data_IF_094701716753
#
_entry.id   IF_094701716753
#
_cell.length_a   1.000
_cell.length_b   1.000
_cell.length_c   1.000
_cell.angle_alpha   90.00
_cell.angle_beta   90.00
_cell.angle_gamma   90.00
#
_symmetry.space_group_name_H-M   'P 1'
#
loop_
_entity.id
_entity.type
_entity.pdbx_description
1 polymer ?
#
# COMPACT_ATOMS: atom_id res chain seq x y z
N UNK A 1 15.63 13.96 27.23
CA UNK A 1 16.67 14.59 26.67
C UNK A 1 17.93 14.13 26.62
N UNK A 2 18.03 13.23 26.93
CA UNK A 2 19.92 12.50 26.91
C UNK A 2 20.36 12.58 25.75
N UNK A 3 19.42 11.74 24.76
CA UNK A 3 19.69 11.11 23.18
C UNK A 3 19.91 12.37 22.78
N UNK A 4 19.29 13.33 22.51
CA UNK A 4 19.96 14.56 21.54
C UNK A 4 21.26 15.07 22.21
N UNK A 5 21.37 15.37 23.86
CA UNK A 5 22.87 15.94 24.21
C UNK A 5 23.69 14.71 23.66
N UNK A 6 23.31 13.22 24.06
CA UNK A 6 24.37 12.54 23.21
C UNK A 6 24.86 12.82 21.08
N UNK A 7 23.90 12.98 20.44
CA UNK A 7 24.07 13.38 18.93
C UNK A 7 24.95 14.76 19.13
N UNK A 8 24.44 15.79 19.94
CA UNK A 8 25.06 17.05 19.78
C UNK A 8 26.69 17.24 20.49
N UNK A 9 27.01 16.15 21.14
CA UNK A 9 28.11 15.71 21.67
C UNK A 9 29.67 15.57 20.48
N UNK A 10 28.86 14.95 19.76
CA UNK A 10 29.46 14.57 18.45
C UNK A 10 29.64 15.48 17.23
N UNK A 11 29.00 16.79 17.61
CA UNK A 11 29.20 17.93 16.37
C UNK A 11 28.18 17.92 15.53
N UNK A 12 27.42 16.81 15.63
CA UNK A 12 26.68 16.92 14.86
C UNK A 12 25.25 18.14 14.71
N UNK A 13 24.78 18.85 13.67
CA UNK A 13 23.88 20.11 13.68
C UNK A 13 22.70 19.31 13.62
N UNK A 14 21.66 19.39 14.57
CA UNK A 14 20.50 18.90 14.75
C UNK A 14 19.77 20.23 14.05
N UNK A 15 19.08 19.65 12.66
CA UNK A 15 18.06 20.46 12.29
C UNK A 15 16.71 20.41 13.59
N UNK A 16 16.29 21.56 14.22
CA UNK A 16 15.30 21.18 15.16
C UNK A 16 14.00 21.98 14.28
N UNK A 17 14.41 22.56 13.59
CA UNK A 17 12.79 23.16 12.83
C UNK A 17 12.52 22.71 11.47
N UNK A 18 13.03 21.29 11.37
CA UNK A 18 12.14 20.57 10.51
C UNK A 18 10.60 20.27 10.48
N UNK A 19 9.99 20.66 9.63
CA UNK A 19 8.76 20.13 9.86
C UNK A 19 8.33 18.89 9.41
N UNK A 20 7.47 18.02 9.96
CA UNK A 20 7.00 16.43 9.53
C UNK A 20 6.63 16.23 7.98
N UNK A 21 5.69 17.90 7.55
CA UNK A 21 5.63 17.90 6.10
C UNK A 21 7.24 17.80 5.18
N UNK A 22 7.88 18.71 5.24
CA UNK A 22 9.52 19.01 4.98
C UNK A 22 10.02 17.91 5.02
N UNK A 23 10.13 17.06 6.06
CA UNK A 23 10.89 15.49 6.20
C UNK A 23 10.42 14.25 5.42
N UNK A 24 8.94 14.34 5.79
CA UNK A 24 8.07 13.36 4.54
C UNK A 24 7.90 13.70 3.30
N UNK A 25 8.47 15.12 2.75
CA UNK A 25 8.39 15.03 1.35
C UNK A 25 10.34 14.64 0.78
N UNK A 26 10.84 15.40 1.25
CA UNK A 26 12.24 15.01 1.17
C UNK A 26 12.56 13.37 1.18
N UNK A 27 12.55 12.84 2.43
CA UNK A 27 12.36 11.50 2.61
C UNK A 27 11.95 10.81 1.41
N UNK A 28 10.55 10.73 0.89
CA UNK A 28 10.05 10.07 -0.21
C UNK A 28 10.51 10.64 -1.36
N UNK A 29 11.29 11.59 -1.89
CA UNK A 29 12.09 12.25 -2.71
C UNK A 29 13.58 11.19 -3.12
N UNK A 30 14.19 11.01 -1.65
CA UNK A 30 15.34 10.50 -1.50
C UNK A 30 15.35 9.07 -1.45
N UNK A 31 13.91 8.59 -1.64
CA UNK A 31 14.02 6.80 -2.00
C UNK A 31 14.00 6.55 -3.57
N UNK A 32 15.36 6.20 -3.80
CA UNK A 32 15.54 5.26 -4.79
C UNK A 32 15.12 3.89 -5.60
N UNK A 33 14.93 2.86 -4.51
CA UNK A 33 14.83 1.59 -4.86
C UNK A 33 13.65 0.97 -4.60
N UNK A 34 12.64 2.08 -4.34
CA UNK A 34 11.30 1.91 -4.52
C UNK A 34 10.64 1.42 -5.40
N UNK A 35 9.69 0.71 -5.60
CA UNK A 35 8.91 0.35 -6.65
C UNK A 35 8.05 2.08 -6.48
N UNK A 36 7.71 2.17 -8.43
CA UNK A 36 6.76 3.10 -8.50
C UNK A 36 5.74 3.07 -7.92
N UNK A 37 4.82 1.98 -7.95
CA UNK A 37 3.47 2.38 -6.89
C UNK A 37 3.34 2.28 -5.37
N UNK A 38 4.47 1.63 -5.15
CA UNK A 38 4.63 2.13 -3.36
C UNK A 38 4.83 3.26 -3.33
N UNK A 39 5.92 4.06 -4.36
CA UNK A 39 5.92 5.44 -4.56
C UNK A 39 4.86 6.24 -4.14
N UNK A 40 3.49 6.10 -5.20
CA UNK A 40 2.35 6.52 -5.30
C UNK A 40 1.67 6.36 -4.32
N UNK A 41 1.63 5.29 -3.71
CA UNK A 41 1.02 4.81 -2.29
C UNK A 41 1.48 5.69 -1.49
N UNK A 42 2.62 6.04 -1.15
CA UNK A 42 2.82 6.78 0.01
C UNK A 42 3.02 8.05 -0.09
N UNK A 43 2.97 8.49 -1.35
CA UNK A 43 2.53 9.99 -1.47
C UNK A 43 1.29 10.56 -1.64
N UNK A 44 -0.02 9.34 -1.90
CA UNK A 44 -1.49 9.10 -1.38
C UNK A 44 -1.62 9.41 0.37
N UNK A 45 -0.52 9.08 0.76
CA UNK A 45 -0.87 8.89 2.24
C UNK A 45 -0.56 9.97 3.29
N UNK A 46 0.55 10.52 2.36
CA UNK A 46 0.98 11.50 3.24
C UNK A 46 0.48 13.22 2.57
N UNK A 47 0.01 12.96 1.43
CA UNK A 47 -1.13 14.65 1.10
C UNK A 47 -2.35 14.33 1.81
N UNK A 48 -3.04 13.02 1.96
CA UNK A 48 -4.34 13.00 2.47
C UNK A 48 -4.72 13.05 3.68
N UNK A 49 -3.68 12.19 4.97
CA UNK A 49 -3.82 11.82 5.97
C UNK A 49 -2.55 12.49 6.90
N UNK A 50 -1.81 12.81 6.40
CA UNK A 50 -0.18 13.30 6.88
C UNK A 50 -0.20 14.61 7.28
N UNK A 51 0.20 15.11 5.57
CA UNK A 51 0.35 16.54 5.79
C UNK A 51 -0.93 17.43 6.02
N UNK A 52 -2.21 17.10 6.09
CA UNK A 52 -3.36 18.24 6.80
C UNK A 52 -3.16 18.16 8.38
N UNK A 53 -2.77 17.16 8.80
CA UNK A 53 -2.89 17.56 10.86
C UNK A 53 -1.72 17.61 11.02
N UNK A 54 -0.63 17.04 10.39
CA UNK A 54 0.53 17.14 11.63
C UNK A 54 1.66 17.72 10.61
N UNK A 55 1.47 17.62 9.32
CA UNK A 55 2.89 18.67 8.27
C UNK A 55 3.35 19.54 8.98
N UNK A 56 2.51 20.76 9.73
CA UNK A 56 3.31 21.74 10.09
C UNK A 56 4.10 21.73 11.64
N UNK A 57 3.28 19.93 11.97
CA UNK A 57 4.54 20.05 13.36
C UNK A 57 5.53 19.99 13.34
N UNK A 58 6.31 20.10 13.95
CA UNK A 58 8.15 20.45 14.02
C UNK A 58 8.05 18.86 14.14
N UNK A 59 9.34 17.88 13.57
CA UNK A 59 9.37 16.52 13.79
C UNK A 59 10.43 16.16 15.28
N UNK A 60 10.90 17.03 15.97
CA UNK A 60 10.58 16.72 17.45
C UNK A 60 9.51 16.99 18.30
N UNK A 61 8.30 17.31 18.07
CA UNK A 61 7.14 17.88 18.63
C UNK A 61 6.47 17.12 18.49
N UNK A 62 6.59 16.08 17.18
CA UNK A 62 5.50 15.04 17.33
C UNK A 62 5.21 13.60 18.42
N UNK A 63 4.01 14.11 18.70
CA UNK A 63 3.95 13.03 19.99
C UNK A 63 2.88 11.89 19.48
N UNK A 64 2.37 11.14 20.45
CA UNK A 64 1.66 9.80 20.19
C UNK A 64 0.04 10.20 19.59
N UNK A 65 0.14 11.21 20.69
CA UNK A 65 -1.68 12.04 20.85
C UNK A 65 -1.58 12.51 19.19
N UNK A 66 -0.97 13.04 18.53
CA UNK A 66 -0.91 13.75 17.08
C UNK A 66 -1.03 12.45 16.34
N UNK A 67 -0.44 11.56 15.79
CA UNK A 67 -0.66 10.44 15.24
C UNK A 67 -1.96 9.55 16.02
N UNK A 68 -2.30 9.43 16.69
CA UNK A 68 -3.69 9.10 16.99
C UNK A 68 -4.56 9.92 16.65
N UNK A 69 -5.01 11.18 16.50
CA UNK A 69 -5.83 11.87 15.87
C UNK A 69 -5.54 12.34 14.36
N UNK A 70 -4.49 12.01 14.16
CA UNK A 70 -4.88 11.15 12.39
C UNK A 70 -5.59 10.37 12.14
N UNK A 71 -5.72 9.08 12.67
CA UNK A 71 -6.64 8.00 12.71
C UNK A 71 -7.70 7.90 13.49
N UNK A 72 -8.05 8.90 13.94
CA UNK A 72 -9.59 9.23 14.56
C UNK A 72 -10.07 9.94 13.93
N UNK A 73 -9.72 10.83 12.88
CA UNK A 73 -10.34 11.48 11.56
C UNK A 73 -10.35 10.62 10.41
N UNK A 74 -9.88 9.82 10.43
CA UNK A 74 -9.88 8.09 9.41
C UNK A 74 -11.22 8.15 9.86
N UNK A 75 -11.69 7.77 11.36
CA UNK A 75 -12.72 6.79 11.57
C UNK A 75 -14.07 8.11 11.55
N UNK A 76 -14.25 9.27 12.16
CA UNK A 76 -15.20 9.88 11.71
C UNK A 76 -15.03 10.54 10.20
N UNK A 77 -14.12 10.53 9.16
CA UNK A 77 -14.25 10.36 8.16
C UNK A 77 -15.71 9.13 7.34
N UNK A 78 -14.95 7.76 8.10
CA UNK A 78 -15.50 6.56 7.87
C UNK A 78 -16.85 6.40 7.98
N UNK A 79 -17.25 7.23 9.20
CA UNK A 79 -18.66 7.32 9.55
C UNK A 79 -19.44 8.34 9.00
N UNK A 80 -18.81 9.24 7.95
CA UNK A 80 -19.73 10.11 7.57
C UNK A 80 -19.91 9.72 6.11
N UNK A 81 -18.62 8.43 5.49
CA UNK A 81 -19.17 7.85 4.41
C UNK A 81 -20.46 6.72 4.68
N UNK A 82 -20.74 6.02 5.68
CA UNK A 82 -21.53 5.13 6.63
C UNK A 82 -22.60 5.94 6.94
N UNK A 83 -22.52 7.39 7.05
CA UNK A 83 -24.00 7.49 7.11
C UNK A 83 -24.00 8.50 5.97
N UNK A 84 -23.64 7.93 4.87
CA UNK A 84 -24.10 8.36 3.45
C UNK A 84 -24.13 10.35 3.29
N UNK A 85 -23.03 10.90 3.97
CA UNK A 85 -22.63 12.04 3.99
C UNK A 85 -21.52 12.74 3.26
N UNK A 86 -21.06 11.91 2.58
CA UNK A 86 -19.60 11.50 1.77
C UNK A 86 -20.18 11.14 0.20
N UNK A 87 -19.78 11.67 -0.77
CA UNK A 87 -19.93 11.32 -1.95
C UNK A 87 -19.70 9.28 -2.46
N UNK A 88 -20.19 8.93 -3.05
CA UNK A 88 -19.78 7.71 -3.48
C UNK A 88 -18.77 6.99 -3.41
N UNK A 89 -17.78 8.07 -4.47
CA UNK A 89 -16.47 7.72 -4.75
C UNK A 89 -15.45 7.90 -3.83
N UNK A 90 -16.00 8.56 -2.54
CA UNK A 90 -14.87 8.25 -1.14
C UNK A 90 -14.86 7.22 -1.17
N UNK A 91 -13.73 6.62 -0.81
CA UNK A 91 -13.24 4.99 -0.07
C UNK A 91 -13.22 5.40 1.03
N UNK A 92 -13.99 4.16 1.80
CA UNK A 92 -14.03 3.73 3.11
C UNK A 92 -12.51 3.44 3.58
N UNK A 93 -11.91 3.63 4.53
CA UNK A 93 -10.83 3.00 4.97
C UNK A 93 -11.04 2.14 5.83
N UNK A 94 -10.15 0.83 5.70
CA UNK A 94 -10.54 -0.19 6.76
C UNK A 94 -9.42 -0.53 7.47
N UNK A 95 -9.55 -1.30 8.86
CA UNK A 95 -8.26 -1.38 9.50
C UNK A 95 -6.75 -1.28 9.36
N UNK A 96 -6.81 -2.29 8.05
CA UNK A 96 -5.78 -2.81 7.38
C UNK A 96 -4.86 -1.94 6.56
N UNK A 97 -5.91 -0.90 5.93
CA UNK A 97 -5.16 0.16 5.39
C UNK A 97 -5.04 1.21 6.57
N UNK A 98 -5.84 1.53 7.74
CA UNK A 98 -5.41 2.44 8.69
C UNK A 98 -3.79 1.86 9.64
N UNK A 99 -3.42 0.45 8.97
CA UNK A 99 -2.01 -0.23 9.30
C UNK A 99 -1.50 0.05 8.63
N UNK A 100 -1.49 -0.09 7.40
CA UNK A 100 -0.78 0.43 6.06
C UNK A 100 -0.32 1.65 6.14
N UNK A 101 -1.25 2.81 6.30
CA UNK A 101 -0.54 4.05 6.37
C UNK A 101 0.14 4.13 7.57
N UNK A 102 -0.17 3.60 9.05
CA UNK A 102 0.89 4.05 10.05
C UNK A 102 2.36 3.26 9.54
N UNK A 103 2.38 1.82 9.19
CA UNK A 103 3.56 1.34 8.63
C UNK A 103 4.54 2.50 7.47
N UNK A 104 3.80 2.95 6.94
CA UNK A 104 4.44 3.95 6.41
C UNK A 104 5.63 4.98 6.96
N UNK A 105 4.55 5.76 7.86
CA UNK A 105 5.10 6.86 9.19
C UNK A 105 6.18 6.01 9.73
N UNK A 106 5.51 4.65 10.31
CA UNK A 106 6.99 4.36 11.18
C UNK A 106 8.20 3.61 10.40
N UNK A 107 8.10 3.37 9.09
CA UNK A 107 9.81 3.50 7.95
C UNK A 107 9.81 4.71 8.17
N UNK A 108 8.94 5.73 7.67
CA UNK A 108 10.02 7.17 7.48
C UNK A 108 10.82 7.95 8.95
N UNK A 109 10.21 7.73 9.72
CA UNK A 109 10.45 7.56 11.36
C UNK A 109 11.66 6.56 11.64
N UNK A 110 11.52 5.79 11.23
CA UNK A 110 12.77 4.63 11.47
C UNK A 110 13.83 5.03 10.75
N UNK A 111 13.94 5.78 9.62
CA UNK A 111 14.98 6.32 8.44
C UNK A 111 15.40 7.88 9.04
N UNK A 112 14.32 8.17 9.77
CA UNK A 112 15.07 9.73 10.90
C UNK A 112 15.66 9.22 12.00
N UNK A 113 15.60 8.17 12.41
CA UNK A 113 16.06 8.11 13.95
C UNK A 113 17.96 7.23 13.33
N UNK A 114 17.92 6.92 12.19
CA UNK A 114 19.15 6.05 11.18
C UNK A 114 19.36 7.37 10.78
N UNK A 115 19.27 8.92 10.66
CA UNK A 115 19.43 9.66 10.48
C UNK A 115 20.81 10.08 11.30
N UNK A 116 22.09 10.59 10.81
CA UNK A 116 23.28 11.13 11.70
C UNK A 116 22.61 12.34 12.42
N UNK A 117 21.66 13.63 11.53
CA UNK A 117 21.58 14.45 11.80
C UNK A 117 19.89 14.59 12.22
N UNK A 118 19.44 13.56 12.31
CA UNK A 118 17.89 13.50 13.07
C UNK A 118 17.67 13.83 13.99
N UNK A 119 16.77 14.91 14.55
CA UNK A 119 16.33 15.32 15.45
C UNK A 119 15.34 14.05 16.68
N UNK A 120 15.63 13.02 16.67
CA UNK A 120 14.17 12.17 16.85
C UNK A 120 15.20 11.04 17.37
N UNK A 121 14.64 10.37 18.67
CA UNK A 121 15.23 9.33 19.43
C UNK A 121 14.57 7.82 19.04
N UNK A 122 13.10 8.62 19.21
CA UNK A 122 12.09 7.45 19.40
C UNK A 122 10.87 7.62 18.83
N UNK A 123 10.52 6.24 18.13
CA UNK A 123 9.63 6.11 16.90
C UNK A 123 8.56 6.08 17.89
N UNK A 124 7.38 7.49 17.54
CA UNK A 124 6.04 7.69 18.08
C UNK A 124 5.35 6.50 17.47
N UNK A 125 5.56 6.71 15.95
CA UNK A 125 4.16 5.50 15.52
C UNK A 125 4.29 4.44 15.04
N UNK A 126 5.46 3.67 15.95
CA UNK A 126 5.67 2.50 16.84
C UNK A 126 4.65 2.05 18.18
N UNK A 127 4.52 3.67 19.20
CA UNK A 127 3.78 3.56 20.10
C UNK A 127 2.18 3.39 20.22
N UNK A 128 2.10 3.62 18.92
CA UNK A 128 -0.12 3.78 18.88
C UNK A 128 0.18 2.14 17.98
N UNK A 129 -1.09 1.93 19.14
CA UNK A 129 -1.74 1.08 19.39
C UNK A 129 -3.00 0.83 18.38
N UNK A 130 -3.43 0.69 17.29
CA UNK A 130 -3.94 0.75 16.60
C UNK A 130 -5.61 -1.12 16.53
N UNK A 131 -6.49 -1.22 16.29
CA UNK A 131 -7.22 -2.44 15.98
C UNK A 131 -6.50 -2.82 14.81
N UNK A 132 -5.95 -4.45 14.61
CA UNK A 132 -5.89 -5.17 13.82
C UNK A 132 -6.82 -5.61 12.91
N UNK A 133 -6.36 -5.31 11.47
CA UNK A 133 -7.59 -5.29 10.61
C UNK A 133 -7.52 -7.09 10.58
N UNK A 134 -9.24 -7.74 10.29
CA UNK A 134 -9.38 -8.89 10.49
C UNK A 134 -8.69 -9.47 9.16
N UNK A 135 -7.77 -10.30 9.21
CA UNK A 135 -7.15 -11.39 8.24
C UNK A 135 -8.31 -11.69 7.44
N UNK A 136 -8.17 -11.58 6.36
CA UNK A 136 -8.95 -12.27 5.41
C UNK A 136 -8.79 -13.60 5.65
N UNK A 137 -10.42 -14.56 6.21
CA UNK A 137 -10.10 -15.86 6.14
C UNK A 137 -9.68 -16.47 5.15
N UNK A 138 -9.13 -17.64 4.98
CA UNK A 138 -8.71 -18.78 3.81
C UNK A 138 -10.72 -19.07 3.34
N UNK A 139 -11.06 -18.85 2.71
CA UNK A 139 -12.13 -19.22 2.48
C UNK A 139 -11.93 -21.00 2.15
N UNK A 140 -12.71 -21.64 3.13
CA UNK A 140 -13.02 -23.15 3.30
C UNK A 140 -13.73 -23.32 1.76
N UNK A 141 -13.35 -24.34 0.63
CA UNK A 141 -13.86 -25.02 0.11
C UNK A 141 -15.38 -25.54 0.38
N UNK A 142 -16.82 -25.04 -0.46
CA UNK A 142 -18.00 -25.22 -0.13
C UNK A 142 -18.43 -25.81 -1.41
N UNK A 143 -19.42 -26.87 -0.98
CA UNK A 143 -19.83 -27.18 -2.50
C UNK A 143 -20.80 -26.03 -3.09
N UNK A 144 -21.44 -25.32 -2.04
CA UNK A 144 -22.58 -24.35 -2.65
C UNK A 144 -21.82 -22.73 -2.71
N UNK A 145 -20.75 -22.58 -2.35
CA UNK A 145 -19.44 -22.01 -3.08
C UNK A 145 -18.35 -22.24 -4.02
N UNK A 146 -18.58 -23.18 -4.16
CA UNK A 146 -17.82 -24.06 -5.93
C UNK A 146 -18.10 -22.69 -6.80
N UNK A 147 -19.12 -21.72 -6.76
CA UNK A 147 -19.50 -21.21 -8.16
C UNK A 147 -18.40 -19.85 -8.37
N UNK A 148 -17.95 -19.35 -6.96
CA UNK A 148 -16.81 -18.49 -6.67
C UNK A 148 -15.49 -18.85 -7.26
N UNK A 149 -14.99 -20.44 -7.69
CA UNK A 149 -13.61 -20.49 -8.08
C UNK A 149 -14.25 -21.22 -9.66
N UNK A 150 -13.55 -20.76 -10.76
CA UNK A 150 -14.19 -21.42 -11.97
C UNK A 150 -13.76 -22.94 -11.88
N UNK A 151 -15.15 -23.52 -11.98
CA UNK A 151 -14.77 -24.80 -12.21
C UNK A 151 -14.40 -25.05 -13.53
N UNK A 152 -14.09 -26.65 -13.81
CA UNK A 152 -13.84 -27.16 -15.17
C UNK A 152 -14.67 -26.50 -16.42
N UNK A 153 -15.80 -27.38 -16.02
CA UNK A 153 -16.82 -27.02 -17.14
C UNK A 153 -16.88 -25.45 -17.63
N UNK A 154 -17.62 -24.51 -16.32
CA UNK A 154 -16.99 -23.07 -16.87
C UNK A 154 -15.98 -22.31 -17.66
N UNK A 155 -14.58 -22.98 -17.39
CA UNK A 155 -13.95 -22.51 -17.50
C UNK A 155 -13.54 -22.65 -19.13
N UNK A 156 -14.12 -24.14 -19.23
CA UNK A 156 -13.66 -24.89 -20.73
C UNK A 156 -15.08 -23.86 -21.27
N UNK A 157 -15.99 -23.70 -21.13
CA UNK A 157 -16.70 -22.91 -21.83
C UNK A 157 -16.76 -21.25 -22.34
N UNK A 158 -16.02 -20.74 -21.02
CA UNK A 158 -15.52 -19.70 -21.39
C UNK A 158 -14.59 -19.51 -22.66
N UNK A 159 -13.17 -20.21 -22.80
CA UNK A 159 -12.09 -20.74 -23.21
C UNK A 159 -12.73 -20.95 -25.00
N UNK A 160 -13.65 -21.62 -24.49
CA UNK A 160 -14.40 -21.78 -26.29
C UNK A 160 -15.16 -20.27 -26.87
N UNK A 161 -15.73 -19.69 -25.68
CA UNK A 161 -16.29 -18.87 -25.70
C UNK A 161 -15.03 -17.29 -26.46
N UNK A 162 -13.94 -17.38 -25.95
CA UNK A 162 -12.63 -16.40 -26.36
C UNK A 162 -11.70 -17.29 -26.92
N UNK A 163 -12.38 -18.41 -27.94
CA UNK A 163 -11.36 -18.71 -28.79
C UNK A 163 -11.13 -18.03 -29.76
N UNK A 164 -11.42 -17.04 -30.60
CA UNK A 164 -11.21 -16.02 -31.51
C UNK A 164 -10.35 -14.91 -30.88
N UNK A 165 -10.50 -14.70 -29.53
CA UNK A 165 -10.21 -13.17 -29.17
C UNK A 165 -8.43 -13.02 -28.80
N UNK A 166 -8.14 -11.68 -29.62
CA UNK A 166 -6.89 -11.48 -29.35
C UNK A 166 -5.87 -12.08 -28.26
N UNK A 167 -6.56 -12.14 -27.39
CA UNK A 167 -5.86 -12.46 -25.88
C UNK A 167 -5.96 -13.72 -25.48
N UNK A 168 -6.77 -14.48 -26.29
CA UNK A 168 -7.13 -16.14 -26.05
C UNK A 168 -5.73 -16.68 -25.41
N UNK A 169 -4.57 -16.81 -25.71
CA UNK A 169 -3.14 -17.47 -25.60
C UNK A 169 -2.95 -16.58 -23.88
N UNK A 170 -3.58 -15.32 -23.15
CA UNK A 170 -2.98 -15.04 -21.95
C UNK A 170 -3.68 -16.31 -21.52
N UNK A 171 -5.18 -15.57 -21.63
CA UNK A 171 -6.21 -16.72 -20.57
C UNK A 171 -6.04 -18.07 -20.66
N UNK A 172 -6.02 -18.59 -21.64
CA UNK A 172 -5.56 -19.47 -21.79
C UNK A 172 -4.19 -20.10 -20.71
N UNK A 173 -3.20 -19.39 -20.49
CA UNK A 173 -2.06 -19.42 -19.45
C UNK A 173 -2.40 -19.29 -18.33
N UNK A 174 -3.36 -18.20 -18.01
CA UNK A 174 -3.38 -17.97 -16.62
C UNK A 174 -4.57 -18.92 -15.81
N UNK A 175 -5.07 -19.62 -16.57
CA UNK A 175 -6.01 -21.11 -16.44
C UNK A 175 -5.48 -22.30 -15.59
N UNK A 176 -3.76 -22.35 -16.61
CA UNK A 176 -3.47 -23.18 -16.24
C UNK A 176 -2.07 -23.01 -15.70
N UNK A 177 -1.93 -21.89 -15.42
CA UNK A 177 -0.16 -21.50 -14.66
C UNK A 177 -0.48 -20.88 -13.58
N UNK A 178 -1.16 -20.59 -13.49
CA UNK A 178 -1.99 -19.57 -12.04
C UNK A 178 -0.87 -18.57 -11.59
N UNK A 179 -0.70 -17.18 -12.78
CA UNK A 179 0.60 -16.32 -12.55
C UNK A 179 -0.39 -14.94 -11.94
N UNK A 180 0.55 -14.38 -11.31
CA UNK A 180 -0.94 -13.19 -10.70
C UNK A 180 -0.92 -12.58 -12.19
N UNK A 181 -1.88 -11.42 -12.00
CA UNK A 181 -2.39 -10.64 -12.96
C UNK A 181 -1.43 -9.67 -13.36
N UNK A 182 -0.40 -9.00 -12.81
CA UNK A 182 0.55 -8.29 -12.94
C UNK A 182 1.57 -9.32 -13.45
N UNK A 183 1.97 -10.41 -13.52
CA UNK A 183 2.87 -11.46 -14.27
C UNK A 183 1.95 -11.35 -16.04
N UNK A 184 0.90 -11.42 -15.99
CA UNK A 184 0.49 -11.97 -17.18
C UNK A 184 0.27 -10.12 -18.44
N UNK A 185 0.74 -9.34 -17.71
CA UNK A 185 0.85 -8.01 -18.34
C UNK A 185 1.88 -7.63 -19.21
N UNK A 186 3.10 -8.29 -18.93
CA UNK A 186 4.03 -8.43 -19.73
C UNK A 186 3.95 -9.44 -20.96
N UNK A 187 2.96 -9.67 -21.19
CA UNK A 187 2.77 -10.96 -22.68
C UNK A 187 2.06 -10.46 -23.64
N UNK A 188 2.11 -9.27 -24.22
CA UNK A 188 1.76 -8.43 -25.57
C UNK A 188 2.44 -8.51 -26.33
N UNK A 189 2.54 -9.90 -27.23
CA UNK A 189 2.16 -10.13 -28.91
C UNK A 189 4.06 -9.66 -28.93
N UNK A 190 4.90 -9.22 -28.36
CA UNK A 190 6.50 -10.22 -29.50
C UNK A 190 7.13 -11.47 -28.65
N UNK A 191 6.40 -11.97 -27.51
CA UNK A 191 7.18 -13.67 -27.44
C UNK A 191 6.75 -14.69 -28.33
N UNK A 192 5.38 -14.45 -28.67
CA UNK A 192 4.30 -15.88 -29.01
C UNK A 192 4.23 -15.78 -30.24
N UNK A 193 5.08 -15.03 -30.88
CA UNK A 193 5.21 -15.35 -32.89
C UNK A 193 6.50 -16.48 -33.22
N UNK A 194 5.78 -17.37 -32.79
CA UNK A 194 7.03 -18.98 -33.27
C UNK A 194 6.11 -20.04 -31.76
N UNK A 195 5.49 -20.73 -31.88
CA UNK A 195 5.05 -21.82 -31.84
C UNK A 195 3.96 -22.25 -32.05
N UNK A 196 3.73 -23.08 -33.31
CA UNK A 196 2.47 -23.79 -33.56
C UNK A 196 1.57 -23.90 -34.31
N UNK A 197 1.77 -23.83 -35.73
CA UNK A 197 1.46 -24.32 -36.66
C UNK A 197 1.14 -25.58 -36.74
N UNK A 198 -0.05 -26.22 -36.75
CA UNK A 198 -0.35 -27.73 -36.62
C UNK A 198 -1.11 -28.09 -35.61
N UNK A 199 -2.33 -28.20 -35.47
CA UNK A 199 -3.01 -29.37 -35.01
C UNK A 199 -4.68 -28.87 -35.96
N UNK A 200 -4.62 -29.97 -36.91
CA UNK A 200 -5.56 -29.91 -37.86
C UNK A 200 -6.13 -31.10 -37.05
N UNK A 201 -8.01 -31.21 -36.55
CA UNK A 201 -8.31 -31.86 -36.24
C UNK A 201 -9.11 -32.66 -37.58
N UNK A 202 -8.78 -33.94 -38.17
CA UNK A 202 -8.86 -34.82 -38.68
C UNK A 202 -7.89 -35.96 -39.33
#
# INVERSE_FOLDING_TARGET
MDAMKAKAKKGVIINDRQTVGEYLVTWLNGKKDIKANTIKLYRGHINRYWLPRIGHIRLIDLRVAHVAAVIEAIDERNELILAGRLPKRVRFVCNSSKQCIRSMLRTALNNAIRAEDGPIAVNVAALVKLPSGKSPKPMVWTEERAVMAWRADHTGQFLDYVADHPLYAMWYRMVHRGPRCGECAGWSGRRTARCGRGIQWS
#
